data_IF_046516362825
#
_entry.id   IF_046516362825
#
_cell.length_a   1.000
_cell.length_b   1.000
_cell.length_c   1.000
_cell.angle_alpha   90.00
_cell.angle_beta   90.00
_cell.angle_gamma   90.00
#
_symmetry.space_group_name_H-M   'P 1'
#
loop_
_entity.id
_entity.type
_entity.pdbx_description
1 polymer ?
#
# COMPACT_ATOMS: atom_id res chain seq x y z
N UNK A 1 -23.67 -26.32 12.28
CA UNK A 1 -24.20 -24.98 12.84
C UNK A 1 -25.73 -24.74 12.90
N UNK A 2 -26.28 -25.37 11.80
CA UNK A 2 -27.64 -25.13 11.54
C UNK A 2 -28.90 -26.48 12.15
N UNK A 3 -28.34 -27.88 12.10
CA UNK A 3 -28.66 -28.83 12.61
C UNK A 3 -29.20 -28.94 13.67
N UNK A 4 -28.54 -29.00 14.27
CA UNK A 4 -28.43 -29.13 16.19
C UNK A 4 -29.86 -27.92 16.62
N UNK A 5 -29.97 -26.56 16.32
CA UNK A 5 -30.83 -25.71 16.85
C UNK A 5 -32.03 -25.82 16.52
N UNK A 6 -32.04 -26.66 14.97
CA UNK A 6 -33.19 -27.25 14.61
C UNK A 6 -33.87 -28.28 15.11
N UNK A 7 -33.06 -29.36 15.15
CA UNK A 7 -32.96 -30.85 16.00
C UNK A 7 -33.84 -30.24 17.75
N UNK A 8 -33.71 -29.34 18.21
CA UNK A 8 -33.94 -28.89 19.53
C UNK A 8 -35.31 -28.36 19.78
N UNK A 9 -35.69 -27.73 18.55
CA UNK A 9 -37.09 -26.92 18.75
C UNK A 9 -37.99 -27.54 18.40
N UNK A 10 -39.22 -27.82 19.53
CA UNK A 10 -40.53 -28.19 19.78
C UNK A 10 -41.67 -27.37 19.92
N UNK A 11 -41.16 -26.10 18.62
CA UNK A 11 -42.60 -25.40 18.49
C UNK A 11 -42.91 -25.42 16.89
N UNK A 12 -43.94 -24.87 16.70
CA UNK A 12 -44.23 -24.38 15.33
C UNK A 12 -43.05 -24.00 14.70
N UNK A 13 -42.27 -24.06 13.03
CA UNK A 13 -41.99 -23.85 12.24
C UNK A 13 -42.10 -23.24 11.31
N UNK A 14 -41.59 -21.91 11.70
CA UNK A 14 -42.03 -20.18 11.05
C UNK A 14 -40.48 -19.95 10.59
N UNK A 15 -40.79 -18.99 9.55
CA UNK A 15 -39.70 -18.03 8.95
C UNK A 15 -39.35 -17.01 10.07
N UNK A 16 -40.57 -16.72 10.55
CA UNK A 16 -39.36 -15.72 11.65
C UNK A 16 -39.48 -16.18 12.61
N UNK A 17 -39.74 -17.69 13.22
CA UNK A 17 -39.01 -18.40 14.43
C UNK A 17 -37.42 -18.81 13.98
N UNK A 18 -37.56 -19.32 12.80
CA UNK A 18 -36.15 -19.96 12.50
C UNK A 18 -35.22 -18.70 12.59
N UNK A 19 -35.64 -17.46 11.85
CA UNK A 19 -34.37 -16.29 11.50
C UNK A 19 -33.96 -15.87 13.25
N UNK A 20 -35.40 -15.10 14.20
CA UNK A 20 -35.31 -14.57 15.86
C UNK A 20 -34.86 -15.30 16.55
N UNK A 21 -35.07 -16.87 16.56
CA UNK A 21 -35.04 -17.90 17.99
C UNK A 21 -34.57 -19.51 17.73
N UNK A 22 -34.44 -19.47 16.70
CA UNK A 22 -33.42 -21.09 15.94
C UNK A 22 -32.12 -20.70 15.68
N UNK A 23 -32.01 -19.77 14.68
CA UNK A 23 -30.96 -19.54 14.23
C UNK A 23 -30.46 -18.28 14.95
N UNK A 24 -30.56 -17.74 15.52
CA UNK A 24 -29.92 -16.45 16.06
C UNK A 24 -28.39 -16.21 15.77
N UNK A 25 -28.07 -16.12 14.42
CA UNK A 25 -26.70 -15.92 13.93
C UNK A 25 -27.02 -14.66 12.81
N UNK A 26 -26.24 -13.75 13.33
CA UNK A 26 -25.78 -12.55 12.34
C UNK A 26 -26.14 -12.37 10.75
N UNK A 27 -26.76 -13.34 10.26
CA UNK A 27 -26.52 -13.54 8.32
C UNK A 27 -27.85 -14.61 7.90
N UNK A 28 -28.90 -14.30 9.00
CA UNK A 28 -29.99 -15.00 8.61
C UNK A 28 -31.11 -14.21 7.87
N UNK A 29 -31.37 -14.56 6.76
CA UNK A 29 -31.89 -13.35 5.83
C UNK A 29 -32.73 -14.02 5.41
N UNK A 30 -34.05 -13.53 5.07
CA UNK A 30 -35.40 -13.61 4.27
C UNK A 30 -34.61 -13.65 2.04
N UNK A 31 -35.09 -14.32 1.88
CA UNK A 31 -34.40 -13.78 0.20
C UNK A 31 -35.38 -14.22 -1.01
N UNK A 32 -35.63 -13.32 -1.65
CA UNK A 32 -36.45 -13.26 -3.07
C UNK A 32 -36.07 -14.76 -3.74
N UNK A 33 -36.81 -15.24 -4.88
CA UNK A 33 -36.15 -16.18 -5.46
C UNK A 33 -35.12 -16.04 -6.47
N UNK A 34 -35.42 -14.59 -6.71
CA UNK A 34 -34.45 -14.07 -7.66
C UNK A 34 -33.08 -13.77 -7.35
N UNK A 35 -33.31 -14.17 -6.13
CA UNK A 35 -32.07 -13.47 -5.63
C UNK A 35 -30.89 -14.87 -4.62
N UNK A 36 -31.91 -16.24 -4.94
CA UNK A 36 -30.65 -17.32 -4.75
C UNK A 36 -29.56 -17.67 -5.23
N UNK A 37 -29.29 -17.10 -6.84
CA UNK A 37 -28.09 -17.87 -7.38
C UNK A 37 -26.90 -17.08 -7.06
N UNK A 38 -27.53 -15.77 -6.71
CA UNK A 38 -26.65 -14.31 -6.45
C UNK A 38 -25.61 -15.03 -4.93
N UNK A 39 -27.12 -15.46 -3.80
CA UNK A 39 -26.58 -15.86 -2.35
C UNK A 39 -25.87 -16.85 -2.47
N UNK A 40 -26.08 -18.00 -3.38
CA UNK A 40 -25.00 -19.28 -3.59
C UNK A 40 -23.84 -19.07 -3.90
N UNK A 41 -23.57 -18.13 -5.12
CA UNK A 41 -22.05 -17.70 -5.54
C UNK A 41 -21.62 -16.46 -4.08
N UNK A 42 -21.83 -16.32 -3.53
CA UNK A 42 -21.73 -15.79 -2.63
C UNK A 42 -21.23 -16.46 -1.17
N UNK A 43 -21.52 -18.12 -1.39
CA UNK A 43 -21.13 -18.56 -0.77
C UNK A 43 -22.35 -19.21 0.24
N UNK A 44 -23.03 -18.81 0.49
CA UNK A 44 -24.13 -18.75 1.35
C UNK A 44 -24.81 -19.82 1.72
N UNK A 45 -25.64 -20.37 2.10
CA UNK A 45 -26.31 -21.51 1.88
C UNK A 45 -27.84 -21.16 2.04
N UNK A 46 -28.67 -21.63 1.34
CA UNK A 46 -30.32 -21.54 1.05
C UNK A 46 -31.06 -22.22 1.28
N UNK A 47 -31.53 -22.07 2.63
CA UNK A 47 -32.72 -23.38 3.51
C UNK A 47 -34.21 -23.78 2.63
N UNK A 48 -34.85 -24.09 2.28
CA UNK A 48 -35.66 -24.52 1.64
C UNK A 48 -36.48 -25.22 2.62
N UNK A 49 -38.11 -25.59 2.67
CA UNK A 49 -38.53 -26.31 3.35
C UNK A 49 -40.25 -26.59 3.01
N UNK A 50 -40.99 -27.70 2.76
CA UNK A 50 -42.25 -27.69 3.05
C UNK A 50 -43.39 -27.33 4.02
N UNK A 51 -42.75 -26.99 5.26
CA UNK A 51 -43.16 -26.42 6.26
C UNK A 51 -43.23 -24.47 6.46
N UNK A 52 -42.54 -24.12 5.00
CA UNK A 52 -42.45 -22.54 5.47
C UNK A 52 -42.58 -21.87 3.93
N UNK A 53 -43.69 -21.43 3.50
CA UNK A 53 -43.11 -20.65 2.41
C UNK A 53 -42.18 -19.93 2.32
N UNK A 54 -41.20 -19.76 1.42
CA UNK A 54 -40.29 -18.86 1.36
C UNK A 54 -38.41 -19.41 1.17
N UNK A 55 -37.60 -18.81 0.81
CA UNK A 55 -36.47 -19.07 0.78
C UNK A 55 -35.43 -18.16 2.21
N UNK A 56 -34.26 -18.59 2.92
CA UNK A 56 -33.70 -18.35 3.98
C UNK A 56 -32.54 -18.73 3.82
N UNK A 57 -31.46 -17.70 3.56
CA UNK A 57 -30.41 -17.77 3.10
C UNK A 57 -29.53 -17.77 4.74
N UNK A 58 -28.23 -18.12 4.79
CA UNK A 58 -27.77 -18.37 5.83
C UNK A 58 -26.25 -18.01 5.75
N UNK A 59 -25.44 -17.11 5.93
CA UNK A 59 -24.18 -16.85 6.12
C UNK A 59 -23.36 -17.91 6.83
N UNK A 60 -22.73 -18.88 6.55
CA UNK A 60 -21.87 -19.67 6.92
C UNK A 60 -20.53 -19.95 6.52
N UNK A 61 -20.55 -18.60 5.69
CA UNK A 61 -19.07 -18.71 4.80
C UNK A 61 -17.49 -18.70 5.94
N UNK A 62 -16.98 -19.22 5.81
CA UNK A 62 -15.21 -19.36 6.36
C UNK A 62 -14.13 -19.59 5.77
N UNK A 63 -14.18 -18.84 5.01
CA UNK A 63 -12.69 -18.23 4.01
C UNK A 63 -11.82 -18.61 5.13
N UNK A 64 -10.63 -19.35 4.79
CA UNK A 64 -9.32 -19.20 5.23
C UNK A 64 -8.59 -18.37 5.02
N UNK A 65 -8.85 -16.87 5.97
CA UNK A 65 -8.05 -16.01 5.78
C UNK A 65 -7.29 -15.79 6.87
N UNK A 66 -5.57 -15.22 6.40
CA UNK A 66 -4.74 -14.63 7.22
C UNK A 66 -4.97 -14.13 8.50
N UNK A 67 -4.65 -14.78 9.76
CA UNK A 67 -4.31 -13.93 10.77
C UNK A 67 -3.43 -12.65 10.53
N UNK A 68 -4.00 -11.56 11.04
CA UNK A 68 -3.46 -10.35 11.23
C UNK A 68 -2.24 -10.24 11.59
N UNK A 69 -0.89 -10.42 10.98
CA UNK A 69 0.34 -9.97 11.25
C UNK A 69 1.26 -9.32 10.94
N UNK A 70 2.37 -8.80 10.98
CA UNK A 70 3.14 -7.49 10.63
C UNK A 70 3.36 -7.96 9.50
N UNK A 71 3.58 -6.64 8.57
CA UNK A 71 3.46 -6.36 6.79
C UNK A 71 4.99 -6.56 7.03
N UNK A 72 5.20 -7.71 5.74
CA UNK A 72 6.21 -7.28 5.32
C UNK A 72 7.06 -6.18 4.73
N UNK A 73 6.32 -5.60 4.18
CA UNK A 73 6.78 -4.30 2.81
C UNK A 73 6.86 -2.69 4.38
N UNK A 74 6.47 -2.94 5.64
CA UNK A 74 6.47 -1.76 6.68
C UNK A 74 6.90 -2.48 7.88
N UNK A 75 7.97 -2.95 7.89
CA UNK A 75 8.50 -3.86 9.51
C UNK A 75 8.56 -2.59 10.38
N UNK A 76 7.75 -2.83 11.92
CA UNK A 76 8.14 -1.46 12.81
C UNK A 76 9.00 -1.79 14.21
N UNK A 77 9.75 -1.27 14.46
CA UNK A 77 10.74 -0.93 15.48
C UNK A 77 9.94 -0.72 16.96
N UNK A 78 8.86 -0.20 16.78
CA UNK A 78 8.38 0.37 17.75
C UNK A 78 6.62 0.83 17.45
N UNK A 79 5.74 -0.30 18.15
CA UNK A 79 4.06 0.32 17.49
C UNK A 79 3.95 -0.93 17.35
N UNK A 80 2.76 -0.54 16.76
CA UNK A 80 1.69 -1.99 16.72
C UNK A 80 2.26 -3.04 15.61
N UNK A 81 1.89 -3.84 15.39
CA UNK A 81 3.16 -4.72 14.78
C UNK A 81 1.66 -5.64 13.65
N UNK A 82 -0.01 -5.02 13.91
CA UNK A 82 -0.93 -5.48 13.01
C UNK A 82 -0.90 -5.33 11.77
N UNK A 83 -0.93 -6.02 10.86
CA UNK A 83 -1.36 -4.78 9.26
C UNK A 83 -3.00 -5.79 9.13
N UNK A 84 -3.40 -5.01 7.63
CA UNK A 84 -4.26 -5.42 7.33
C UNK A 84 -4.14 -6.61 6.70
N UNK A 85 -5.33 -7.24 6.49
CA UNK A 85 -5.70 -9.36 5.55
C UNK A 85 -6.51 -8.81 4.66
N UNK A 86 -6.77 -9.81 3.61
CA UNK A 86 -7.38 -9.84 2.42
C UNK A 86 -8.93 -9.76 2.48
N UNK A 87 -9.16 -9.99 4.16
CA UNK A 87 -10.94 -9.84 4.25
C UNK A 87 -11.54 -8.62 4.37
N UNK A 88 -11.80 -7.58 3.75
CA UNK A 88 -12.64 -6.49 4.26
C UNK A 88 -13.21 -6.40 5.56
N UNK A 89 -13.92 -7.66 5.87
CA UNK A 89 -14.55 -7.36 7.48
C UNK A 89 -13.69 -7.67 8.34
N UNK A 90 -12.55 -8.06 8.36
CA UNK A 90 -11.76 -8.33 9.35
C UNK A 90 -10.60 -7.02 9.35
N UNK A 91 -10.81 -6.20 8.04
CA UNK A 91 -9.87 -4.41 8.27
C UNK A 91 -10.78 -3.54 8.70
N UNK A 92 -12.50 -3.65 8.55
CA UNK A 92 -12.94 -2.56 9.00
C UNK A 92 -13.26 -2.71 10.48
N UNK A 93 -12.95 -4.25 10.89
CA UNK A 93 -13.20 -4.46 12.59
C UNK A 93 -11.56 -4.18 13.19
N UNK A 94 -10.66 -4.20 12.17
CA UNK A 94 -9.12 -3.91 13.17
C UNK A 94 -9.27 -1.97 13.45
N UNK A 95 -10.05 -1.40 11.93
CA UNK A 95 -10.33 0.21 12.12
C UNK A 95 -11.15 0.36 12.98
N UNK A 96 -12.75 -0.83 13.69
CA UNK A 96 -13.47 -0.11 14.49
C UNK A 96 -12.93 -0.46 15.63
N UNK A 97 -11.66 -1.57 16.25
CA UNK A 97 -11.39 -1.82 17.55
C UNK A 97 -10.55 -0.41 17.81
N UNK A 98 -9.94 0.51 17.06
CA UNK A 98 -9.10 1.61 17.23
C UNK A 98 -9.64 2.79 17.12
N UNK A 99 -10.56 2.84 16.12
CA UNK A 99 -11.41 4.00 16.68
C UNK A 99 -12.79 4.37 16.96
N UNK A 100 -13.12 4.24 18.30
CA UNK A 100 -14.39 3.88 19.24
C UNK A 100 -15.51 4.92 19.37
N UNK A 101 -15.48 5.50 17.85
CA UNK A 101 -16.76 6.29 17.71
C UNK A 101 -17.94 5.85 17.33
N UNK A 102 -19.52 6.56 17.31
CA UNK A 102 -20.38 6.36 17.10
C UNK A 102 -20.25 7.15 14.72
N UNK A 103 -19.34 8.03 15.16
CA UNK A 103 -19.28 8.57 13.83
C UNK A 103 -18.50 8.29 12.42
N UNK A 104 -17.85 6.75 12.74
CA UNK A 104 -17.13 6.22 11.61
C UNK A 104 -17.91 5.46 11.40
N UNK A 105 -18.22 6.09 9.82
CA UNK A 105 -18.93 4.92 8.49
C UNK A 105 -18.48 4.25 8.12
N UNK A 106 -18.92 3.29 7.67
CA UNK A 106 -18.32 2.53 6.68
C UNK A 106 -19.91 2.54 5.45
N UNK A 107 -19.03 2.70 4.14
CA UNK A 107 -20.11 2.50 3.00
C UNK A 107 -19.44 1.92 1.95
N UNK A 108 -20.25 0.41 1.74
CA UNK A 108 -20.13 -0.40 1.09
C UNK A 108 -20.35 -0.22 -0.54
N UNK A 109 -19.69 -0.14 -1.04
CA UNK A 109 -20.30 -0.13 -3.05
C UNK A 109 -19.27 -1.23 -3.15
N UNK A 110 -19.98 -2.03 -4.74
CA UNK A 110 -19.90 -3.40 -5.31
C UNK A 110 -19.28 -2.46 -6.51
N UNK A 111 -18.33 -3.15 -7.14
CA UNK A 111 -17.54 -3.17 -8.19
C UNK A 111 -16.76 -3.93 -9.01
N UNK A 112 -16.84 -4.18 -10.42
CA UNK A 112 -16.65 -5.49 -11.37
C UNK A 112 -18.10 -6.07 -11.78
N UNK A 113 -17.99 -5.73 -12.95
CA UNK A 113 -19.23 -6.58 -13.39
C UNK A 113 -19.20 -8.62 -13.48
N UNK A 114 -17.83 -8.95 -13.72
CA UNK A 114 -17.97 -10.44 -12.95
C UNK A 114 -17.66 -10.72 -11.26
N UNK A 115 -16.63 -9.63 -11.23
CA UNK A 115 -15.78 -9.87 -9.64
C UNK A 115 -16.74 -10.08 -8.73
N UNK A 116 -17.85 -8.75 -9.03
CA UNK A 116 -18.81 -8.51 -7.73
C UNK A 116 -18.24 -8.06 -6.39
N UNK A 117 -16.63 -7.03 -6.67
CA UNK A 117 -15.84 -7.22 -5.64
C UNK A 117 -16.35 -5.74 -4.72
N UNK A 118 -16.34 -6.40 -3.42
CA UNK A 118 -16.88 -5.20 -2.22
C UNK A 118 -15.62 -3.97 -1.99
N UNK A 119 -16.50 -3.02 -2.14
CA UNK A 119 -14.98 -1.86 -1.94
C UNK A 119 -16.50 -0.77 -1.06
N UNK A 120 -15.25 -0.68 0.63
CA UNK A 120 -15.84 -0.24 1.51
C UNK A 120 -15.18 1.17 1.61
N UNK A 121 -16.11 2.20 1.43
CA UNK A 121 -15.28 4.00 1.94
C UNK A 121 -15.80 4.00 3.34
N UNK A 122 -14.75 4.12 3.87
CA UNK A 122 -14.87 4.35 5.58
C UNK A 122 -14.04 5.77 6.37
N UNK A 123 -14.46 6.68 6.45
CA UNK A 123 -14.83 8.01 7.29
C UNK A 123 -15.24 8.11 8.79
N UNK A 124 -14.48 9.13 9.25
CA UNK A 124 -15.77 9.84 10.53
C UNK A 124 -16.22 11.29 9.74
N UNK A 125 -17.40 10.95 10.25
CA UNK A 125 -18.48 11.86 10.04
C UNK A 125 -18.29 12.77 10.69
N UNK A 126 -18.33 14.26 10.52
CA UNK A 126 -17.80 15.88 10.70
C UNK A 126 -16.47 15.95 11.16
N UNK A 127 -15.66 15.28 10.47
CA UNK A 127 -14.36 15.29 10.61
C UNK A 127 -13.78 15.49 9.10
N UNK A 128 -13.98 14.22 7.96
CA UNK A 128 -13.94 14.40 6.88
C UNK A 128 -14.85 15.41 5.82
N UNK A 129 -14.17 15.94 4.98
CA UNK A 129 -14.52 16.94 3.93
C UNK A 129 -15.64 15.89 2.98
N UNK A 130 -17.09 16.22 3.15
CA UNK A 130 -18.34 15.82 2.41
C UNK A 130 -17.88 15.80 0.78
N UNK A 131 -17.06 17.13 0.59
CA UNK A 131 -17.02 16.84 -1.03
C UNK A 131 -15.81 16.11 -1.17
N UNK A 132 -15.15 15.14 -0.47
CA UNK A 132 -13.68 14.34 -1.00
C UNK A 132 -14.97 13.16 -1.01
N UNK A 133 -15.65 12.81 0.15
CA UNK A 133 -16.36 11.77 0.36
C UNK A 133 -17.44 11.58 -0.79
N UNK A 134 -17.76 12.72 -1.45
CA UNK A 134 -19.17 12.39 -2.72
C UNK A 134 -17.98 12.31 -3.87
N UNK A 135 -16.61 12.92 -4.38
CA UNK A 135 -16.04 12.54 -5.20
C UNK A 135 -15.51 11.51 -5.44
N UNK A 136 -15.33 10.50 -4.15
CA UNK A 136 -14.46 9.28 -4.04
C UNK A 136 -15.60 8.00 -4.26
N UNK A 137 -16.91 8.40 -3.65
CA UNK A 137 -17.88 7.66 -4.16
C UNK A 137 -18.37 7.64 -5.62
N UNK A 138 -18.73 8.65 -5.83
CA UNK A 138 -19.06 8.97 -7.44
C UNK A 138 -17.99 8.48 -8.50
N UNK A 139 -16.96 8.67 -8.23
CA UNK A 139 -15.94 8.00 -9.06
C UNK A 139 -15.68 6.27 -8.95
N UNK A 140 -15.99 5.52 -7.79
CA UNK A 140 -16.08 4.48 -7.73
C UNK A 140 -17.33 3.55 -7.94
N UNK A 141 -18.77 4.61 -8.05
CA UNK A 141 -20.02 4.02 -8.49
C UNK A 141 -19.80 3.73 -10.07
N UNK A 142 -18.45 4.82 -10.75
CA UNK A 142 -18.28 5.05 -12.00
C UNK A 142 -17.52 4.10 -12.62
N UNK A 143 -16.67 3.13 -11.66
CA UNK A 143 -16.24 2.13 -12.64
C UNK A 143 -17.04 1.39 -13.59
N UNK A 144 -16.45 0.65 -14.47
CA UNK A 144 -17.21 0.16 -15.71
C UNK A 144 -16.26 -1.06 -15.71
N UNK A 145 -15.60 -1.73 -15.09
CA UNK A 145 -14.62 -2.99 -15.56
C UNK A 145 -15.15 -4.27 -15.23
N UNK A 146 -14.38 -5.45 -15.69
CA UNK A 146 -14.97 -6.54 -15.68
C UNK A 146 -14.65 -7.19 -14.27
N UNK A 147 -13.76 -6.90 -13.68
CA UNK A 147 -13.15 -7.59 -12.09
C UNK A 147 -12.20 -6.45 -11.96
N UNK A 148 -12.67 -6.54 -10.16
CA UNK A 148 -10.98 -6.13 -9.19
C UNK A 148 -10.87 -7.04 -8.70
N UNK A 149 -9.31 -7.63 -8.82
CA UNK A 149 -8.14 -8.04 -8.06
C UNK A 149 -7.75 -7.45 -7.39
N UNK A 150 -7.03 -6.59 -7.03
CA UNK A 150 -6.84 -5.59 -5.95
C UNK A 150 -7.00 -4.05 -5.90
N UNK A 151 -6.85 -3.81 -4.45
CA UNK A 151 -6.57 -1.94 -4.51
C UNK A 151 -6.03 -1.49 -5.39
N UNK A 152 -5.04 -1.79 -6.44
CA UNK A 152 -3.93 -1.03 -7.32
C UNK A 152 -5.13 -0.65 -8.61
N UNK A 153 -6.42 -1.52 -8.85
CA UNK A 153 -7.09 -1.16 -9.91
C UNK A 153 -8.01 -0.13 -9.27
N UNK A 154 -8.22 0.34 -8.19
CA UNK A 154 -9.52 1.54 -7.71
C UNK A 154 -8.33 2.16 -7.87
N UNK A 155 -7.14 2.28 -7.28
CA UNK A 155 -6.38 3.26 -7.34
C UNK A 155 -6.34 4.49 -8.70
N UNK A 156 -5.66 3.59 -9.68
CA UNK A 156 -5.76 3.77 -11.27
C UNK A 156 -6.77 4.67 -11.31
N UNK A 157 -8.29 4.44 -11.19
CA UNK A 157 -9.66 5.28 -10.99
C UNK A 157 -10.37 6.29 -10.73
N UNK A 158 -8.76 5.74 -9.21
CA UNK A 158 -9.08 7.60 -8.39
C UNK A 158 -8.05 8.62 -8.79
N UNK A 159 -7.15 8.14 -8.80
CA UNK A 159 -5.99 9.42 -9.88
C UNK A 159 -6.40 10.12 -10.37
N UNK A 160 -6.67 11.54 -9.88
CA UNK A 160 -6.96 12.59 -11.38
C UNK A 160 -6.16 13.43 -12.46
N UNK A 161 -4.72 12.95 -12.28
CA UNK A 161 -3.89 13.06 -13.08
C UNK A 161 -3.22 11.77 -13.09
N UNK A 162 -3.67 10.40 -14.31
CA UNK A 162 -3.09 9.59 -14.59
C UNK A 162 -1.72 9.59 -15.40
N UNK A 163 -0.94 10.38 -15.73
CA UNK A 163 0.23 10.83 -16.40
C UNK A 163 1.32 11.38 -14.77
N UNK A 164 0.65 11.73 -14.09
CA UNK A 164 1.39 12.08 -12.82
C UNK A 164 2.37 11.50 -12.61
N UNK A 165 3.80 11.80 -12.32
CA UNK A 165 4.62 10.96 -11.62
C UNK A 165 4.49 11.01 -9.90
N UNK A 166 4.26 12.23 -9.63
CA UNK A 166 3.53 12.00 -8.02
C UNK A 166 2.58 11.34 -7.74
N UNK A 167 2.79 10.87 -6.39
CA UNK A 167 1.39 9.95 -6.13
C UNK A 167 0.33 10.76 -5.72
N UNK A 168 -0.67 10.35 -5.87
CA UNK A 168 -2.15 11.32 -5.92
C UNK A 168 -2.89 10.44 -4.35
N UNK A 169 -2.35 9.41 -4.59
CA UNK A 169 -3.83 8.68 -3.03
C UNK A 169 -2.52 7.83 -2.82
N UNK A 170 -2.15 8.01 -1.28
CA UNK A 170 -1.90 7.42 -0.24
C UNK A 170 -2.31 5.50 0.01
N UNK A 171 -1.42 4.72 0.31
CA UNK A 171 -1.65 3.36 0.48
C UNK A 171 -1.23 3.18 1.94
N UNK A 172 -1.67 1.84 2.50
CA UNK A 172 -1.05 1.69 3.78
C UNK A 172 -1.53 0.20 4.21
N UNK A 173 -0.29 -0.99 4.16
CA UNK A 173 -0.86 -1.96 5.20
C UNK A 173 -1.32 -1.94 6.51
N UNK A 174 -1.02 -0.63 7.22
CA UNK A 174 -1.09 -0.67 8.64
C UNK A 174 -2.36 -0.02 9.38
N UNK A 175 -3.02 -0.88 9.94
CA UNK A 175 -4.71 -0.21 10.76
C UNK A 175 -4.38 1.48 11.57
N UNK A 176 -3.23 1.23 12.26
CA UNK A 176 -2.62 2.50 12.99
C UNK A 176 -2.93 3.32 11.80
N UNK A 177 -2.17 3.65 10.93
CA UNK A 177 -1.40 4.65 10.21
C UNK A 177 -2.61 4.94 9.89
N UNK A 178 -3.75 3.94 8.88
CA UNK A 178 -4.70 4.74 8.54
C UNK A 178 -5.89 5.32 9.36
N UNK A 179 -5.89 4.58 10.91
CA UNK A 179 -6.44 5.55 12.01
C UNK A 179 -6.32 6.50 11.94
N UNK A 180 -5.23 6.90 12.15
CA UNK A 180 -4.47 7.98 12.54
C UNK A 180 -4.57 9.20 11.19
N UNK A 181 -4.98 9.15 10.04
CA UNK A 181 -5.33 9.62 8.78
C UNK A 181 -6.95 9.74 8.79
N UNK A 182 -7.53 9.09 9.15
CA UNK A 182 -8.99 9.31 9.17
C UNK A 182 -9.27 10.18 10.37
N UNK A 183 -8.70 10.52 11.48
CA UNK A 183 -8.56 11.45 12.58
C UNK A 183 -8.34 12.92 12.04
N UNK A 184 -7.04 12.76 11.21
CA UNK A 184 -6.83 14.05 10.43
C UNK A 184 -7.78 14.08 9.55
N UNK A 185 -8.82 13.77 9.41
CA UNK A 185 -9.94 14.06 7.93
C UNK A 185 -9.71 13.30 6.84
N UNK A 186 -9.38 12.67 6.50
CA UNK A 186 -9.02 11.61 5.54
C UNK A 186 -9.99 10.45 4.87
N UNK A 187 -10.14 10.16 4.21
CA UNK A 187 -10.87 8.79 3.72
C UNK A 187 -10.28 7.68 3.57
N UNK A 188 -10.89 6.39 4.13
CA UNK A 188 -10.15 5.25 3.79
C UNK A 188 -11.11 4.61 2.75
N UNK A 189 -10.12 3.87 2.06
CA UNK A 189 -10.87 2.50 0.89
C UNK A 189 -10.34 1.10 1.20
N UNK A 190 -11.05 0.88 1.82
CA UNK A 190 -11.36 -1.34 1.98
C UNK A 190 -11.38 -1.94 0.76
N UNK A 191 -10.54 -2.40 0.20
CA UNK A 191 -10.82 -3.31 -1.30
C UNK A 191 -10.54 -5.00 -0.67
N UNK A 192 -11.76 -5.66 -0.99
CA UNK A 192 -11.69 -7.20 -0.63
C UNK A 192 -10.09 -7.82 -1.49
N UNK A 193 -10.25 -8.66 -1.27
CA UNK A 193 -8.86 -9.36 -1.79
C UNK A 193 -7.72 -8.55 -1.84
N UNK A 194 -7.43 -7.42 -0.89
CA UNK A 194 -6.31 -6.65 -0.66
C UNK A 194 -5.89 -6.20 0.59
N UNK A 195 -4.59 -6.65 1.20
CA UNK A 195 -4.32 -6.29 1.92
C UNK A 195 -3.75 -4.36 2.64
N UNK A 196 -4.01 -3.97 1.45
CA UNK A 196 -3.73 -2.39 1.38
C UNK A 196 -5.13 -1.54 1.22
N UNK A 197 -4.84 -0.70 1.86
CA UNK A 197 -5.99 0.39 2.41
C UNK A 197 -5.23 1.61 1.77
N UNK A 198 -6.10 2.10 0.78
CA UNK A 198 -5.82 3.46 0.12
C UNK A 198 -6.72 4.83 1.08
N UNK A 199 -6.11 5.89 0.86
CA UNK A 199 -6.33 7.17 1.56
C UNK A 199 -6.02 8.09 0.94
N UNK A 200 -7.52 8.92 1.04
CA UNK A 200 -7.28 10.46 0.22
C UNK A 200 -8.13 11.27 0.70
N UNK A 201 -7.27 12.90 0.98
CA UNK A 201 -6.50 13.28 -0.40
C UNK A 201 -4.92 12.17 0.22
N UNK A 202 -3.71 12.93 -0.86
CA UNK A 202 -2.51 12.44 -0.44
C UNK A 202 -1.74 13.80 -0.18
N UNK A 203 -0.92 14.13 0.46
CA UNK A 203 -0.27 14.92 0.44
C UNK A 203 1.06 14.65 0.60
N UNK A 204 2.32 14.73 -0.26
CA UNK A 204 3.90 14.15 -0.73
C UNK A 204 4.67 14.42 1.00
N UNK A 205 3.70 15.27 1.75
CA UNK A 205 5.00 15.15 3.37
C UNK A 205 4.41 14.14 3.69
N UNK A 206 3.40 13.05 3.41
CA UNK A 206 2.97 12.02 4.07
C UNK A 206 4.27 11.06 3.38
N UNK A 207 4.42 10.69 2.47
CA UNK A 207 6.02 9.58 2.25
C UNK A 207 7.03 10.45 3.24
N UNK A 208 7.14 11.59 4.04
CA UNK A 208 8.39 11.75 5.15
C UNK A 208 7.88 11.29 6.01
N UNK A 209 6.86 10.87 6.25
CA UNK A 209 6.20 10.16 7.48
C UNK A 209 6.61 8.85 7.86
N UNK A 210 7.15 8.23 9.04
CA UNK A 210 7.23 7.20 9.18
C UNK A 210 6.06 6.46 10.43
N UNK A 211 5.67 5.46 10.67
CA UNK A 211 4.83 5.30 11.39
C UNK A 211 5.65 4.87 13.03
N UNK A 212 6.87 5.12 12.98
CA UNK A 212 7.81 4.79 14.23
C UNK A 212 8.03 6.47 14.92
N UNK A 213 7.72 6.93 13.59
CA UNK A 213 7.67 8.71 14.31
C UNK A 213 6.83 9.21 15.52
N UNK A 214 5.83 8.12 15.54
CA UNK A 214 4.54 8.73 15.95
C UNK A 214 4.91 7.61 17.35
N UNK A 215 5.71 7.03 17.63
CA UNK A 215 6.31 6.19 18.72
C UNK A 215 7.38 6.39 19.21
N UNK A 216 8.56 7.47 18.91
CA UNK A 216 9.27 8.50 19.44
C UNK A 216 9.46 9.71 20.06
N UNK A 217 10.64 10.60 20.70
CA UNK A 217 10.39 11.77 20.98
C UNK A 217 9.87 12.32 19.91
N UNK A 218 9.14 13.32 20.05
CA UNK A 218 9.16 14.52 18.84
C UNK A 218 10.25 14.87 18.52
N UNK A 219 11.36 15.51 19.07
CA UNK A 219 12.33 16.02 18.91
C UNK A 219 13.29 15.03 17.67
N UNK A 220 13.35 14.25 17.95
CA UNK A 220 14.00 12.89 17.27
C UNK A 220 12.88 12.51 16.39
N UNK A 221 12.14 12.41 16.57
CA UNK A 221 10.97 12.19 15.33
C UNK A 221 11.23 13.94 13.96
N UNK A 222 11.69 14.99 14.73
CA UNK A 222 11.58 15.91 13.62
C UNK A 222 12.71 15.97 12.83
N UNK A 223 14.14 15.36 13.94
CA UNK A 223 15.59 15.61 13.39
C UNK A 223 15.27 14.80 12.50
N UNK A 224 15.26 13.56 12.23
CA UNK A 224 15.07 12.65 11.05
C UNK A 224 13.76 12.68 10.00
N UNK A 225 12.76 13.42 10.20
CA UNK A 225 12.28 14.02 8.95
C UNK A 225 12.73 15.01 8.20
N UNK A 226 13.15 15.40 8.92
CA UNK A 226 14.52 16.63 8.39
C UNK A 226 15.82 15.64 7.83
N UNK A 227 16.22 15.14 7.96
CA UNK A 227 17.58 14.29 7.27
C UNK A 227 16.40 13.71 5.95
N UNK A 228 15.65 12.64 6.36
CA UNK A 228 14.62 12.15 5.22
C UNK A 228 14.67 13.55 3.71
N UNK A 229 14.29 14.59 4.30
CA UNK A 229 13.84 16.01 3.38
C UNK A 229 15.36 16.16 2.76
N UNK A 230 16.12 15.81 3.44
CA UNK A 230 17.73 16.57 3.25
C UNK A 230 18.21 15.03 1.95
N UNK A 231 17.81 13.73 2.12
CA UNK A 231 18.21 12.67 1.75
C UNK A 231 17.75 12.63 0.66
N UNK A 232 16.14 13.14 0.27
CA UNK A 232 15.13 13.30 -1.04
C UNK A 232 16.24 14.43 -2.02
N UNK A 233 16.31 15.55 -1.20
CA UNK A 233 16.97 16.25 -2.17
C UNK A 233 18.18 16.25 -2.55
N UNK A 234 19.05 15.32 -1.51
CA UNK A 234 20.45 14.85 -2.40
C UNK A 234 19.99 13.67 -2.82
N UNK A 235 19.31 12.74 -2.98
CA UNK A 235 18.67 11.57 -4.25
C UNK A 235 18.70 12.20 -5.62
N UNK A 236 18.02 13.51 -5.69
CA UNK A 236 17.80 14.36 -6.57
C UNK A 236 18.51 15.36 -7.21
N UNK A 237 18.94 16.15 -6.74
CA UNK A 237 20.20 17.31 -6.94
C UNK A 237 21.54 16.84 -6.80
N UNK A 238 22.16 15.27 -6.52
CA UNK A 238 23.84 15.73 -6.50
C UNK A 238 24.06 15.11 -7.13
N UNK A 239 23.56 14.36 -8.38
CA UNK A 239 24.09 13.79 -9.39
C UNK A 239 24.20 15.28 -10.31
N UNK A 240 23.20 15.52 -10.36
CA UNK A 240 23.15 17.20 -11.65
C UNK A 240 24.14 17.92 -10.89
N UNK A 241 24.09 18.08 -9.78
CA UNK A 241 24.93 18.85 -9.17
C UNK A 241 26.60 18.61 -9.26
N UNK A 242 26.83 17.44 -9.46
CA UNK A 242 28.19 16.77 -9.54
C UNK A 242 28.56 17.57 -11.25
N UNK A 243 27.37 17.08 -11.94
CA UNK A 243 27.77 17.23 -13.28
C UNK A 243 28.16 18.72 -13.70
N UNK A 244 27.40 19.69 -12.96
CA UNK A 244 27.37 20.69 -12.94
C UNK A 244 28.54 21.40 -12.73
N UNK A 245 29.34 20.95 -11.64
CA UNK A 245 30.30 21.21 -11.26
C UNK A 245 31.76 20.93 -12.04
N UNK A 246 31.64 19.43 -12.46
CA UNK A 246 32.90 19.13 -13.05
C UNK A 246 32.76 19.85 -14.28
N UNK A 247 31.33 20.24 -15.21
CA UNK A 247 31.67 20.21 -16.68
C UNK A 247 31.66 22.26 -16.62
N UNK A 248 30.79 22.64 -15.81
CA UNK A 248 31.28 24.50 -15.82
C UNK A 248 31.05 25.23 -14.87
N UNK A 249 31.60 24.76 -13.49
CA UNK A 249 32.07 25.37 -12.56
C UNK A 249 32.78 24.37 -11.71
N UNK A 250 33.95 24.61 -12.32
CA UNK A 250 35.62 23.79 -12.00
C UNK A 250 36.31 24.63 -11.00
N UNK A 251 36.18 25.68 -11.27
CA UNK A 251 36.56 27.04 -9.83
C UNK A 251 36.02 26.89 -8.81
N UNK A 252 35.12 26.31 -8.44
CA UNK A 252 34.45 26.02 -6.81
C UNK A 252 34.87 24.84 -6.47
N UNK A 253 35.59 23.93 -7.09
CA UNK A 253 36.37 23.10 -6.18
C UNK A 253 37.71 23.63 -6.33
N UNK A 254 38.11 23.22 -4.80
CA UNK A 254 39.17 22.56 -4.01
C UNK A 254 40.45 21.98 -5.44
N UNK A 255 41.69 22.69 -5.35
CA UNK A 255 42.56 22.15 -6.73
C UNK A 255 42.29 21.21 -6.53
N UNK A 256 42.67 20.59 -5.27
CA UNK A 256 43.12 18.89 -4.76
C UNK A 256 42.54 17.90 -5.43
N UNK A 257 41.20 18.18 -5.30
CA UNK A 257 39.91 17.69 -5.68
C UNK A 257 39.70 17.50 -7.04
N UNK A 258 39.91 18.52 -7.52
CA UNK A 258 39.58 18.75 -9.11
C UNK A 258 41.26 18.27 -9.73
N UNK A 259 41.90 17.94 -9.26
CA UNK A 259 42.91 17.23 -9.83
C UNK A 259 42.99 15.59 -10.07
N UNK A 260 42.33 15.28 -8.56
CA UNK A 260 41.96 13.84 -8.44
C UNK A 260 40.34 13.34 -9.34
N UNK A 261 39.82 14.38 -9.61
CA UNK A 261 38.44 14.20 -10.40
C UNK A 261 38.79 13.83 -11.74
N UNK A 262 40.34 15.23 -12.08
CA UNK A 262 40.73 15.06 -13.81
C UNK A 262 41.49 13.84 -14.23
N UNK A 263 42.26 13.31 -12.93
CA UNK A 263 43.26 12.11 -13.17
C UNK A 263 42.53 11.00 -13.22
N UNK A 264 41.14 11.03 -12.51
CA UNK A 264 40.14 9.58 -12.36
C UNK A 264 39.57 9.73 -13.61
N UNK A 265 38.94 10.57 -14.01
CA UNK A 265 38.15 10.48 -15.55
C UNK A 265 38.64 11.31 -16.95
N UNK A 266 39.99 11.02 -16.90
CA UNK A 266 41.44 10.85 -17.74
C UNK A 266 41.30 9.49 -18.43
N UNK A 267 40.97 9.30 -19.56
CA UNK A 267 40.80 8.05 -20.68
C UNK A 267 39.17 7.46 -20.41
N UNK A 268 38.03 7.86 -19.90
CA UNK A 268 37.45 6.91 -19.67
C UNK A 268 36.59 6.87 -21.14
N UNK A 269 35.80 6.14 -21.62
CA UNK A 269 35.03 5.73 -23.00
C UNK A 269 34.08 7.06 -23.28
N UNK A 270 33.66 6.94 -21.46
CA UNK A 270 32.25 8.05 -21.97
C UNK A 270 32.49 9.30 -21.35
N UNK A 271 31.79 10.22 -21.89
CA UNK A 271 31.27 11.57 -21.03
C UNK A 271 30.53 11.51 -19.97
N UNK A 272 31.27 12.86 -19.02
CA UNK A 272 30.65 12.37 -17.78
C UNK A 272 29.00 12.15 -17.38
N UNK A 273 28.26 12.79 -18.44
CA UNK A 273 26.78 12.65 -18.43
C UNK A 273 26.37 11.15 -18.64
N UNK A 274 26.81 10.72 -19.67
CA UNK A 274 26.59 9.17 -20.27
C UNK A 274 27.21 8.28 -19.14
N UNK A 275 28.28 8.72 -18.44
CA UNK A 275 28.56 7.58 -17.26
C UNK A 275 27.95 7.51 -16.29
N UNK A 276 27.64 8.91 -15.80
CA UNK A 276 26.72 8.48 -14.09
C UNK A 276 24.63 8.11 -15.09
N UNK A 277 24.62 8.56 -15.65
CA UNK A 277 23.50 7.74 -16.50
C UNK A 277 23.92 6.21 -16.73
N UNK A 278 24.91 5.88 -17.29
CA UNK A 278 25.11 4.04 -17.33
C UNK A 278 24.71 3.89 -15.98
N UNK A 279 25.95 4.35 -14.83
CA UNK A 279 25.67 3.91 -13.50
C UNK A 279 24.45 3.57 -13.31
N UNK A 280 23.63 4.57 -12.97
CA UNK A 280 22.07 4.77 -13.38
C UNK A 280 21.29 3.24 -13.27
N UNK A 281 21.46 2.92 -14.89
CA UNK A 281 20.91 1.98 -15.63
C UNK A 281 21.72 0.81 -14.63
N UNK A 282 23.03 0.61 -14.60
CA UNK A 282 23.45 -0.67 -13.59
C UNK A 282 22.83 -0.78 -12.18
N UNK A 283 22.72 0.22 -11.89
CA UNK A 283 21.91 -0.02 -10.28
C UNK A 283 20.56 -0.52 -10.82
N UNK A 284 19.79 0.15 -11.10
CA UNK A 284 18.39 0.15 -11.83
C UNK A 284 18.40 -1.64 -12.03
N UNK A 285 19.19 -2.01 -13.25
CA UNK A 285 19.17 -3.03 -13.35
C UNK A 285 19.35 -4.04 -11.99
N UNK A 286 20.12 -4.13 -11.26
CA UNK A 286 20.26 -4.77 -10.11
C UNK A 286 19.54 -4.77 -9.14
N UNK A 287 18.77 -3.39 -8.78
CA UNK A 287 17.26 -3.29 -8.20
C UNK A 287 16.35 -4.56 -8.61
N UNK A 288 15.72 -4.31 -9.78
CA UNK A 288 15.05 -5.14 -10.52
C UNK A 288 15.20 -6.51 -10.26
N UNK A 289 16.63 -6.90 -10.56
CA UNK A 289 17.25 -7.82 -9.98
C UNK A 289 16.46 -8.51 -8.71
N UNK A 290 17.12 -7.75 -7.69
CA UNK A 290 17.04 -8.16 -6.42
C UNK A 290 16.11 -8.20 -6.04
N UNK A 291 14.67 -7.42 -6.33
CA UNK A 291 13.23 -7.56 -6.66
C UNK A 291 12.78 -9.55 -6.67
N UNK A 292 13.07 -9.62 -7.66
CA UNK A 292 12.68 -11.28 -8.35
C UNK A 292 13.16 -12.29 -7.83
N UNK A 293 14.69 -11.89 -7.21
CA UNK A 293 15.12 -13.37 -6.30
C UNK A 293 14.69 -13.84 -4.93
N UNK A 294 15.20 -14.81 -4.46
CA UNK A 294 14.70 -15.14 -3.02
C UNK A 294 15.85 -14.14 -1.87
N UNK A 295 15.07 -13.98 -1.08
CA UNK A 295 15.82 -12.69 0.23
C UNK A 295 17.37 -12.78 -0.15
N UNK A 296 17.76 -14.08 0.10
CA UNK A 296 18.91 -14.72 0.61
C UNK A 296 19.95 -14.26 -0.92
N UNK A 297 19.44 -14.97 -2.10
CA UNK A 297 20.44 -14.90 -3.24
C UNK A 297 20.11 -13.37 -4.15
N UNK A 298 19.17 -12.61 -3.30
CA UNK A 298 18.93 -10.92 -3.50
C UNK A 298 20.33 -10.11 -3.33
N UNK A 299 20.36 -10.53 -1.40
CA UNK A 299 21.32 -9.82 -1.12
C UNK A 299 22.79 -10.04 -1.64
N UNK A 300 23.00 -11.53 -1.59
CA UNK A 300 24.52 -12.16 -2.43
C UNK A 300 24.53 -11.31 -3.88
N UNK A 301 23.13 -11.77 -4.11
CA UNK A 301 23.56 -10.59 -5.91
C UNK A 301 23.70 -9.12 -5.67
N UNK A 302 23.53 -8.90 -5.18
CA UNK A 302 23.63 -7.15 -4.21
C UNK A 302 24.98 -7.26 -3.82
N UNK A 303 25.86 -7.61 -3.49
CA UNK A 303 27.03 -7.81 -2.94
C UNK A 303 28.32 -7.64 -3.75
N UNK A 304 27.77 -8.70 -4.54
CA UNK A 304 28.34 -9.01 -6.17
C UNK A 304 28.13 -7.59 -7.25
N UNK A 305 27.38 -7.36 -7.40
CA UNK A 305 27.28 -6.44 -8.26
C UNK A 305 27.42 -5.33 -7.58
N UNK A 306 27.48 -4.66 -6.52
CA UNK A 306 28.38 -3.63 -5.75
C UNK A 306 29.92 -3.91 -6.20
N UNK A 307 30.20 -5.27 -5.87
CA UNK A 307 31.78 -5.25 -6.58
C UNK A 307 32.44 -5.19 -7.42
N UNK A 308 31.49 -5.53 -8.07
CA UNK A 308 31.75 -5.89 -9.19
C UNK A 308 31.53 -4.13 -10.09
N UNK A 309 30.98 -3.73 -9.99
CA UNK A 309 30.86 -2.13 -10.08
C UNK A 309 31.31 -1.36 -9.75
N UNK A 310 31.81 -1.10 -8.44
CA UNK A 310 32.84 -0.64 -7.59
C UNK A 310 34.13 -0.37 -7.75
N UNK A 311 34.57 -1.95 -7.73
CA UNK A 311 36.04 -2.24 -7.51
C UNK A 311 36.41 -2.44 -9.45
N UNK A 312 35.61 -3.30 -10.00
CA UNK A 312 36.09 -4.35 -11.06
C UNK A 312 35.71 -3.21 -12.29
N UNK A 313 34.57 -2.37 -12.59
CA UNK A 313 34.46 -1.12 -13.88
C UNK A 313 35.50 0.03 -13.28
N UNK A 314 35.78 0.26 -12.09
CA UNK A 314 36.64 1.56 -11.99
C UNK A 314 38.03 1.17 -11.96
N UNK A 315 38.88 -0.09 -12.05
CA UNK A 315 39.71 -0.46 -12.66
C UNK A 315 40.04 -1.11 -13.79
N UNK A 316 39.07 -1.20 -14.27
CA UNK A 316 38.96 -1.38 -16.26
C UNK A 316 39.04 0.03 -16.82
N UNK A 317 38.88 0.80 -16.16
CA UNK A 317 38.65 2.28 -16.46
C UNK A 317 37.00 2.65 -17.21
N UNK A 318 36.29 2.24 -17.38
CA UNK A 318 34.79 2.34 -17.77
C UNK A 318 34.30 3.24 -16.68
N UNK A 319 34.58 3.67 -15.37
CA UNK A 319 33.63 4.28 -14.99
C UNK A 319 34.51 4.84 -13.83
N UNK A 320 34.16 6.42 -13.58
CA UNK A 320 35.11 6.90 -12.41
C UNK A 320 34.83 6.15 -10.88
N UNK A 321 35.66 6.57 -10.20
CA UNK A 321 35.44 6.34 -8.83
C UNK A 321 34.67 7.61 -8.35
N UNK A 322 34.90 9.19 -8.30
CA UNK A 322 33.98 9.79 -8.09
C UNK A 322 32.33 9.92 -9.04
N UNK A 323 32.31 9.18 -9.65
CA UNK A 323 30.76 9.02 -10.48
C UNK A 323 30.18 8.12 -9.44
N UNK A 324 30.91 6.86 -9.10
CA UNK A 324 30.46 5.41 -8.55
C UNK A 324 29.96 6.08 -7.21
N UNK A 325 30.60 7.16 -6.56
CA UNK A 325 30.61 7.81 -5.09
C UNK A 325 28.89 8.20 -5.45
N UNK A 326 28.55 9.86 -6.13
CA UNK A 326 27.78 10.13 -6.06
C UNK A 326 26.52 9.41 -6.53
N UNK A 327 26.50 8.46 -7.42
CA UNK A 327 25.71 7.64 -7.72
C UNK A 327 25.16 6.79 -6.80
N UNK A 328 25.72 6.81 -6.26
CA UNK A 328 25.42 5.43 -5.05
C UNK A 328 25.14 6.03 -3.57
N UNK A 329 25.72 7.59 -3.27
CA UNK A 329 24.96 8.53 -2.48
C UNK A 329 23.14 8.42 -2.83
N UNK A 330 23.30 9.11 -3.85
CA UNK A 330 21.63 9.95 -4.06
C UNK A 330 20.59 8.48 -4.45
N UNK A 331 21.30 7.22 -4.43
CA UNK A 331 20.08 5.84 -4.45
C UNK A 331 20.42 5.12 -2.83
N UNK A 332 20.72 5.46 -1.54
CA UNK A 332 21.05 5.66 -0.51
C UNK A 332 20.10 6.65 0.17
N UNK A 333 20.71 7.80 -0.52
CA UNK A 333 19.80 8.91 -0.12
C UNK A 333 18.22 8.40 -0.40
N UNK A 334 17.95 8.08 -1.65
CA UNK A 334 16.57 7.30 -1.75
C UNK A 334 15.82 6.71 -0.50
N UNK A 335 16.62 5.80 -0.17
CA UNK A 335 16.10 4.76 0.73
C UNK A 335 15.64 5.19 1.92
N UNK A 336 15.90 6.29 2.11
CA UNK A 336 15.94 7.33 3.54
C UNK A 336 14.55 7.61 3.73
N UNK A 337 13.81 7.85 2.81
CA UNK A 337 11.89 7.61 2.42
C UNK A 337 11.74 6.87 3.00
N UNK A 338 10.42 6.85 3.83
CA UNK A 338 9.51 5.55 3.61
C UNK A 338 8.53 5.26 2.98
N UNK A 339 8.53 4.62 2.38
CA UNK A 339 7.21 4.52 1.38
C UNK A 339 6.22 5.32 1.13
#
# INVERSE_FOLDING_TARGET
AIYLPIQQWQGQIDISSLINKILKNNGVEEVAESEIEKNILDGKVILFSDFFEGYISVDITKYPTRTPSEPPTSPVIQGPREGFVEDFKTNMTLLRRRLHTKDLVFSTLIVGEKSQTKVVVSYIDGVADKRVIREVKKKIENIKIDGVVDSYYILSYLEKRPNSLFKQIGNSEKPDIVAAKMLEGKVAIIVDNSPIVLTVPFILMEDMQSSNDYYTNHHYASLVRFIRMCGLLIAIVAPGFYLALQLFHYNILPLNFLITIADTTQGLPFTPFLEILFIFLLFQILYEVSLRLQSYLGLATSIVGALILGDTGVKAGLISPPGVIITALSKIALYTVPE
#
